data_IF_476239242474
#
_entry.id   IF_476239242474
#
_cell.length_a   1.000
_cell.length_b   1.000
_cell.length_c   1.000
_cell.angle_alpha   90.00
_cell.angle_beta   90.00
_cell.angle_gamma   90.00
#
_symmetry.space_group_name_H-M   'P 1'
#
loop_
_entity.id
_entity.type
_entity.pdbx_description
1 polymer ?
#
# COMPACT_ATOMS: atom_id res chain seq x y z
N UNK A 1 12.61 14.90 -15.49
CA UNK A 1 12.59 15.17 -14.22
C UNK A 1 11.11 14.43 -13.04
N UNK A 2 11.90 14.30 -11.98
CA UNK A 2 11.06 13.46 -11.37
C UNK A 2 10.23 14.22 -10.19
N UNK A 3 8.87 14.32 -10.57
CA UNK A 3 7.97 14.92 -9.72
C UNK A 3 7.34 13.88 -8.85
N UNK A 4 7.81 13.84 -7.40
CA UNK A 4 7.51 13.15 -6.35
C UNK A 4 6.21 13.82 -5.55
N UNK A 5 5.53 14.69 -6.07
CA UNK A 5 4.17 15.08 -5.96
C UNK A 5 3.18 14.30 -6.73
N UNK A 6 3.52 14.40 -7.72
CA UNK A 6 2.91 13.45 -8.61
C UNK A 6 2.91 11.79 -8.41
N UNK A 7 3.88 11.45 -7.96
CA UNK A 7 4.10 10.19 -7.45
C UNK A 7 3.53 9.71 -6.73
N UNK A 8 3.33 10.96 -5.50
CA UNK A 8 3.11 10.70 -4.20
C UNK A 8 0.97 10.82 -4.68
N UNK A 9 0.84 11.74 -5.02
CA UNK A 9 -1.01 11.04 -5.48
C UNK A 9 -1.31 10.54 -6.27
N UNK A 10 -0.45 9.73 -7.07
CA UNK A 10 -1.37 8.50 -7.68
C UNK A 10 -1.30 7.46 -7.20
N UNK A 11 0.00 7.38 -6.51
CA UNK A 11 0.24 6.15 -5.11
C UNK A 11 -1.04 5.97 -4.22
N UNK A 12 -1.66 7.78 -3.44
CA UNK A 12 -2.57 7.63 -2.65
C UNK A 12 -3.70 7.12 -3.07
N UNK A 13 -3.95 7.45 -4.48
CA UNK A 13 -5.56 7.74 -5.27
C UNK A 13 -5.38 6.14 -5.19
N UNK A 14 -4.51 4.82 -6.00
CA UNK A 14 -4.51 4.00 -6.05
C UNK A 14 -4.72 3.22 -4.69
N UNK A 15 -3.81 3.35 -3.95
CA UNK A 15 -4.31 2.80 -2.09
C UNK A 15 -5.37 2.67 -2.12
N UNK A 16 -6.27 4.10 -1.48
CA UNK A 16 -7.85 4.87 -1.61
C UNK A 16 -8.49 3.53 -2.38
N UNK A 17 -8.19 3.15 -3.69
CA UNK A 17 -9.34 3.31 -4.56
C UNK A 17 -9.45 1.23 -4.21
N UNK A 18 -8.24 1.36 -4.58
CA UNK A 18 -8.09 -0.50 -4.27
C UNK A 18 -8.35 -0.92 -2.55
N UNK A 19 -8.17 -0.23 -1.51
CA UNK A 19 -8.34 -0.63 -0.46
C UNK A 19 -10.40 -0.73 -0.16
N UNK A 20 -10.77 0.53 -0.56
CA UNK A 20 -12.02 0.22 -0.81
C UNK A 20 -13.21 -0.31 -1.45
N UNK A 21 -12.24 -1.15 -2.65
CA UNK A 21 -12.90 -2.37 -2.96
C UNK A 21 -12.27 -3.52 -2.65
N UNK A 22 -11.34 -3.73 -1.77
CA UNK A 22 -11.05 -5.02 -1.22
C UNK A 22 -11.65 -5.11 0.08
N UNK A 23 -11.56 -4.13 1.07
CA UNK A 23 -12.35 -4.33 2.04
C UNK A 23 -13.91 -4.33 2.25
N UNK A 24 -14.14 -2.89 1.17
CA UNK A 24 -15.57 -2.84 1.12
C UNK A 24 -16.31 -3.75 0.21
N UNK A 25 -15.73 -4.13 -0.68
CA UNK A 25 -16.70 -5.30 -1.84
C UNK A 25 -16.37 -6.33 -1.60
N UNK A 26 -15.15 -6.45 -1.81
CA UNK A 26 -14.71 -8.41 -1.80
C UNK A 26 -14.27 -9.03 -0.68
N UNK A 27 -13.89 -8.56 0.37
CA UNK A 27 -13.11 -9.23 1.97
C UNK A 27 -14.16 -8.62 2.98
N UNK A 28 -14.99 -7.65 3.02
CA UNK A 28 -15.65 -7.09 4.62
C UNK A 28 -16.27 -8.61 5.33
N UNK A 29 -16.77 -9.41 4.66
CA UNK A 29 -17.35 -10.31 4.70
C UNK A 29 -16.34 -11.83 5.50
N UNK A 30 -15.17 -11.48 5.03
CA UNK A 30 -14.29 -12.90 5.64
C UNK A 30 -13.28 -11.59 6.60
N UNK A 31 -13.13 -10.52 6.50
CA UNK A 31 -12.69 -9.67 8.28
C UNK A 31 -14.02 -10.07 9.26
N UNK A 32 -14.88 -9.30 8.80
CA UNK A 32 -15.87 -9.75 10.07
C UNK A 32 -16.19 -11.16 10.51
N UNK A 33 -15.63 -12.27 9.62
CA UNK A 33 -15.70 -13.81 9.99
C UNK A 33 -14.75 -13.63 11.42
N UNK A 34 -13.16 -13.35 10.41
CA UNK A 34 -12.09 -13.40 11.26
C UNK A 34 -11.85 -13.41 12.40
N UNK A 35 -12.00 -11.31 12.34
CA UNK A 35 -11.58 -10.41 13.21
C UNK A 35 -12.81 -9.53 14.15
N UNK A 36 -14.66 -9.90 13.41
CA UNK A 36 -15.50 -8.82 13.89
C UNK A 36 -15.34 -8.26 15.09
N UNK A 37 -15.40 -9.08 16.19
CA UNK A 37 -15.20 -8.84 17.25
C UNK A 37 -14.31 -7.64 18.09
N UNK A 38 -12.93 -7.63 17.48
CA UNK A 38 -12.31 -6.60 17.64
C UNK A 38 -12.26 -5.30 16.72
N UNK A 39 -13.28 -5.27 15.34
CA UNK A 39 -13.56 -4.38 14.47
C UNK A 39 -14.53 -3.39 15.10
N UNK A 40 -13.97 -2.16 15.49
CA UNK A 40 -14.73 -1.27 15.03
C UNK A 40 -15.74 -0.71 14.08
N UNK A 41 -17.08 -0.47 14.46
CA UNK A 41 -18.31 -0.08 13.71
C UNK A 41 -17.53 0.86 12.37
N UNK A 42 -17.05 1.72 12.96
CA UNK A 42 -16.37 2.69 11.64
C UNK A 42 -15.03 3.33 12.46
N UNK A 43 -14.75 3.24 11.87
CA UNK A 43 -12.70 3.11 11.56
C UNK A 43 -12.63 5.02 12.12
N UNK A 44 -11.59 4.73 12.88
CA UNK A 44 -11.12 6.05 14.18
C UNK A 44 -10.70 6.86 12.54
N UNK A 45 -11.22 8.16 12.60
CA UNK A 45 -10.73 9.10 11.47
C UNK A 45 -9.46 9.60 11.40
N UNK A 46 -8.55 9.64 12.81
CA UNK A 46 -7.33 10.15 12.47
C UNK A 46 -6.43 9.10 12.41
N UNK A 47 -6.04 7.95 12.47
CA UNK A 47 -5.26 7.26 12.41
C UNK A 47 -5.62 6.51 10.84
N UNK A 48 -6.77 6.87 10.20
CA UNK A 48 -6.94 6.14 8.87
C UNK A 48 -6.20 7.11 8.52
N UNK A 49 -6.49 8.58 8.67
CA UNK A 49 -5.94 9.64 7.33
C UNK A 49 -4.29 9.74 7.55
N UNK A 50 -4.03 9.65 8.75
CA UNK A 50 -2.28 9.38 9.44
C UNK A 50 -1.64 8.42 8.08
N UNK A 51 -2.51 7.00 8.20
CA UNK A 51 -1.88 5.94 7.61
C UNK A 51 -1.97 6.33 5.94
N UNK A 52 -2.41 6.72 5.23
CA UNK A 52 -3.49 7.22 4.16
C UNK A 52 -2.05 8.39 3.63
N UNK A 53 -2.09 9.21 4.50
CA UNK A 53 -0.79 10.31 4.23
C UNK A 53 0.64 9.95 3.90
N UNK A 54 0.76 8.66 5.42
CA UNK A 54 2.41 8.52 5.49
C UNK A 54 2.67 6.87 4.77
N UNK A 55 1.66 6.05 4.36
CA UNK A 55 2.35 4.99 3.46
C UNK A 55 2.65 5.42 2.12
N UNK A 56 1.50 6.49 1.40
CA UNK A 56 2.09 6.40 0.04
C UNK A 56 3.74 7.26 -0.31
N UNK A 57 3.74 8.00 0.90
CA UNK A 57 5.16 9.01 1.51
C UNK A 57 6.28 8.23 1.05
N UNK A 58 6.02 6.90 2.60
CA UNK A 58 7.02 5.47 2.21
C UNK A 58 7.52 5.01 0.81
N UNK A 59 6.26 4.67 0.48
CA UNK A 59 6.56 4.32 -1.02
C UNK A 59 7.52 5.28 -2.23
N UNK A 60 7.27 6.74 -2.41
CA UNK A 60 7.66 7.28 -3.12
C UNK A 60 9.09 7.40 -2.51
N UNK A 61 9.80 7.42 -1.29
CA UNK A 61 10.77 7.57 -0.76
C UNK A 61 12.00 6.33 -0.90
N UNK A 62 10.93 5.00 -0.36
CA UNK A 62 11.99 3.94 -0.85
C UNK A 62 11.38 2.92 -2.07
N UNK A 63 10.93 3.30 -2.78
CA UNK A 63 10.53 2.30 -3.89
C UNK A 63 10.81 3.53 -5.32
N UNK A 64 10.09 4.73 -5.25
CA UNK A 64 9.30 5.41 -6.60
C UNK A 64 10.50 6.03 -6.83
N UNK A 65 11.29 6.97 -6.40
CA UNK A 65 12.80 7.67 -6.58
C UNK A 65 13.18 6.38 -6.90
N UNK A 66 13.70 5.93 -6.18
CA UNK A 66 15.09 4.75 -6.94
C UNK A 66 14.88 4.22 -8.06
N UNK A 67 13.56 3.73 -8.07
CA UNK A 67 12.94 3.27 -9.74
C UNK A 67 13.14 4.32 -10.53
N UNK A 68 13.25 6.09 -10.08
CA UNK A 68 12.88 6.50 -11.24
C UNK A 68 14.21 6.93 -11.71
N UNK A 69 14.99 7.34 -10.25
CA UNK A 69 16.47 7.12 -10.76
C UNK A 69 17.40 6.05 -11.53
N UNK A 70 17.09 5.21 -11.57
CA UNK A 70 17.41 3.59 -12.43
C UNK A 70 16.64 3.67 -13.53
N UNK A 71 15.29 4.50 -14.08
CA UNK A 71 14.56 4.15 -14.65
C UNK A 71 14.24 2.69 -15.00
N UNK A 72 13.97 2.28 -14.03
CA UNK A 72 13.48 0.85 -14.46
C UNK A 72 12.54 0.40 -13.25
N UNK A 73 11.27 0.00 -14.54
CA UNK A 73 9.80 -0.38 -13.80
C UNK A 73 10.17 -1.89 -12.82
N UNK A 74 10.94 -2.51 -13.41
CA UNK A 74 11.04 -3.80 -11.86
C UNK A 74 11.77 -3.22 -11.38
N UNK A 75 12.43 -2.65 -10.82
CA UNK A 75 12.81 -2.26 -9.77
C UNK A 75 12.00 -1.31 -9.26
N UNK A 76 11.10 -0.91 -9.39
CA UNK A 76 9.86 -0.01 -8.91
C UNK A 76 8.66 -1.45 -8.38
N UNK A 77 8.52 -2.33 -8.96
CA UNK A 77 7.76 -3.44 -8.66
C UNK A 77 8.46 -4.14 -7.67
N UNK A 78 9.71 -4.35 -7.97
CA UNK A 78 10.38 -5.32 -6.45
C UNK A 78 10.59 -4.61 -5.25
N UNK A 79 10.84 -3.43 -5.61
CA UNK A 79 11.27 -2.30 -4.32
C UNK A 79 9.55 -1.89 -3.40
N UNK A 80 8.72 -1.70 -4.23
CA UNK A 80 7.01 -1.70 -3.95
C UNK A 80 6.84 -2.59 -3.04
N UNK A 81 6.54 -3.98 -4.13
CA UNK A 81 6.61 -5.12 -3.49
C UNK A 81 6.95 -5.46 -1.82
N UNK A 82 8.42 -5.61 -1.82
CA UNK A 82 9.39 -5.92 -0.49
C UNK A 82 8.51 -4.53 0.16
N UNK A 83 8.41 -3.28 0.07
CA UNK A 83 7.89 -2.41 0.94
C UNK A 83 6.68 -3.07 1.53
N UNK A 84 5.56 -3.52 0.83
CA UNK A 84 4.65 -4.02 1.13
C UNK A 84 4.73 -5.05 2.30
N UNK A 85 5.15 -6.42 1.90
CA UNK A 85 5.50 -7.23 2.80
C UNK A 85 6.13 -7.06 3.52
N UNK A 86 7.15 -6.37 4.23
CA UNK A 86 7.65 -5.95 5.04
C UNK A 86 6.82 -5.45 6.10
N UNK A 87 5.89 -4.04 5.70
CA UNK A 87 5.27 -2.97 6.66
C UNK A 87 3.96 -4.25 6.71
N UNK A 88 3.49 -4.97 5.87
CA UNK A 88 2.51 -5.56 6.11
C UNK A 88 2.45 -7.12 7.04
N UNK A 89 3.61 -7.49 6.71
CA UNK A 89 4.47 -8.67 7.34
C UNK A 89 4.47 -8.09 9.11
N UNK A 90 4.99 -7.23 9.21
CA UNK A 90 5.26 -6.47 10.45
C UNK A 90 3.91 -6.55 11.40
N UNK A 91 3.40 -6.22 10.67
CA UNK A 91 1.79 -5.64 11.44
C UNK A 91 1.58 -7.15 11.78
N UNK A 92 0.90 -8.14 10.41
CA UNK A 92 0.28 -9.25 10.71
C UNK A 92 1.11 -10.18 11.32
N UNK A 93 2.04 -10.48 11.23
CA UNK A 93 3.11 -11.46 11.50
C UNK A 93 3.17 -10.72 13.59
N UNK A 94 3.25 -9.42 13.91
CA UNK A 94 3.32 -9.44 15.08
C UNK A 94 1.81 -9.47 15.90
N UNK A 95 0.83 -8.73 15.16
CA UNK A 95 -0.23 -9.49 15.78
C UNK A 95 -0.54 -11.05 15.96
N UNK A 96 -0.03 -11.88 14.87
CA UNK A 96 -0.43 -13.11 14.90
C UNK A 96 0.40 -13.75 16.40
N UNK A 97 1.66 -13.33 16.73
CA UNK A 97 2.63 -13.62 17.54
C UNK A 97 1.88 -13.11 19.26
N UNK A 98 0.90 -11.88 19.34
CA UNK A 98 0.91 -11.20 20.46
C UNK A 98 -0.52 -11.62 20.93
N UNK A 99 -1.68 -11.76 19.92
CA UNK A 99 -2.37 -11.74 20.07
C UNK A 99 -3.21 -12.97 20.51
N UNK A 100 -4.35 -13.35 21.02
CA UNK A 100 -4.59 -14.81 21.06
C UNK A 100 -5.61 -15.41 19.81
N UNK A 101 -6.52 -14.20 19.24
CA UNK A 101 -7.15 -14.75 18.33
C UNK A 101 -7.22 -14.06 17.03
N UNK A 102 -5.75 -13.89 16.61
CA UNK A 102 -5.70 -13.37 15.28
C UNK A 102 -5.66 -14.97 14.58
N UNK A 103 -6.67 -14.34 13.14
CA UNK A 103 -6.06 -16.29 12.15
C UNK A 103 -5.13 -15.77 11.68
N UNK A 104 -4.47 -16.80 11.58
CA UNK A 104 -3.12 -17.38 10.52
C UNK A 104 -3.80 -16.75 9.12
N UNK A 105 -5.15 -17.30 8.67
CA UNK A 105 -5.89 -16.96 7.40
C UNK A 105 -6.03 -15.93 7.17
N UNK A 106 -5.87 -15.03 8.30
CA UNK A 106 -6.45 -13.34 7.69
C UNK A 106 -4.73 -13.02 7.59
N UNK A 107 -3.68 -13.27 8.51
CA UNK A 107 -2.27 -12.56 8.26
C UNK A 107 -1.54 -13.38 6.92
N UNK A 108 -2.05 -14.46 6.51
CA UNK A 108 -1.55 -14.40 4.99
C UNK A 108 -1.98 -13.89 3.88
N UNK A 109 -3.62 -13.86 4.14
CA UNK A 109 -4.36 -13.12 3.10
C UNK A 109 -3.65 -11.31 3.32
N UNK A 110 -3.69 -11.04 4.14
CA UNK A 110 -3.66 -9.28 4.30
C UNK A 110 -1.72 -9.48 4.02
N UNK A 111 -1.27 -10.28 4.18
CA UNK A 111 0.32 -10.31 3.64
C UNK A 111 0.33 -9.68 2.15
N UNK A 112 -0.15 -11.22 1.86
CA UNK A 112 -0.13 -11.00 0.42
C UNK A 112 -0.99 -9.87 -0.42
N UNK A 113 -1.81 -9.49 -0.18
CA UNK A 113 -2.82 -8.25 -0.06
C UNK A 113 -1.75 -7.21 -0.32
N UNK A 114 -1.37 -6.63 1.07
CA UNK A 114 -0.27 -5.77 1.68
C UNK A 114 0.86 -5.76 0.06
N UNK A 115 1.11 -7.17 -0.15
CA UNK A 115 2.84 -6.73 -1.43
C UNK A 115 1.85 -6.64 -2.72
N UNK A 116 0.71 -6.96 -2.89
CA UNK A 116 0.10 -6.70 -4.62
C UNK A 116 0.12 -5.32 -4.35
N UNK A 117 -0.59 -4.99 -3.22
CA UNK A 117 -1.22 -3.72 -3.12
C UNK A 117 -0.03 -2.74 -3.42
N UNK A 118 1.18 -2.90 -2.37
CA UNK A 118 2.15 -2.02 -2.68
C UNK A 118 2.68 -1.73 -4.07
N UNK A 119 3.29 -2.94 -4.69
CA UNK A 119 3.69 -2.88 -5.81
C UNK A 119 2.83 -1.62 -6.66
N UNK A 120 1.60 -2.66 -6.74
CA UNK A 120 0.70 -1.70 -7.31
C UNK A 120 0.32 -0.35 -7.73
N UNK A 121 0.94 0.08 -5.75
CA UNK A 121 0.54 1.95 -5.75
C UNK A 121 1.68 2.54 -6.29
N UNK A 122 2.97 1.82 -6.12
CA UNK A 122 4.61 1.77 -6.48
C UNK A 122 4.59 2.57 -8.29
N UNK A 123 3.86 0.99 -8.80
CA UNK A 123 3.81 0.75 -9.79
C UNK A 123 2.88 2.03 -11.18
N UNK A 124 2.03 2.36 -10.29
CA UNK A 124 0.85 3.68 -10.62
C UNK A 124 2.08 5.52 -9.91
N UNK A 125 2.56 5.15 -9.36
CA UNK A 125 3.17 6.54 -9.16
C UNK A 125 4.21 6.33 -9.81
N UNK A 126 5.44 5.32 -10.11
CA UNK A 126 6.42 5.42 -11.03
C UNK A 126 5.94 6.04 -12.78
N UNK A 127 4.56 5.18 -13.08
CA UNK A 127 4.33 5.41 -14.59
C UNK A 127 3.67 6.76 -14.63
N UNK A 128 2.60 6.97 -13.79
CA UNK A 128 2.24 8.52 -13.83
C UNK A 128 3.62 9.35 -13.56
N UNK A 129 4.10 9.93 -12.80
CA UNK A 129 5.51 10.31 -12.57
C UNK A 129 6.33 10.52 -13.55
N UNK A 130 6.73 9.77 -14.55
CA UNK A 130 7.24 9.45 -15.95
C UNK A 130 6.63 9.91 -16.48
N UNK A 131 5.01 9.70 -17.50
CA UNK A 131 4.44 10.65 -18.00
C UNK A 131 4.61 11.73 -17.76
N UNK A 132 4.18 12.19 -16.78
CA UNK A 132 3.87 13.80 -16.46
C UNK A 132 5.25 14.42 -16.39
N UNK A 133 6.59 13.66 -15.96
CA UNK A 133 7.80 14.63 -15.88
C UNK A 133 8.50 15.09 -17.04
N UNK A 134 8.01 14.13 -18.52
CA UNK A 134 8.63 14.22 -19.17
C UNK A 134 7.99 15.68 -20.18
N UNK A 135 8.61 16.38 -19.75
CA UNK A 135 8.01 17.48 -19.88
C UNK A 135 9.40 17.91 -21.16
N UNK A 136 8.83 17.55 -22.93
CA UNK A 136 10.15 18.39 -23.88
C UNK A 136 10.07 19.99 -22.89
N UNK A 137 11.32 19.70 -22.26
CA UNK A 137 12.28 20.92 -22.57
C UNK A 137 12.50 21.12 -24.24
N UNK A 138 11.24 21.81 -24.58
CA UNK A 138 11.97 21.68 -25.56
C UNK A 138 13.12 21.36 -25.66
#
# INVERSE_FOLDING_TARGET
>A
MKNPWIAYFSALLFLAVADLIWLGLLMNDHYQAWIGPLMREQPLLLPTVAFYLLYPLGLVVFAILPALEKRSSLKCAALGALFGLVAYGTYDLSNLATLKDWPWQLAMVDILWGTALSCGAAMTGYFTARAWGKHPHG
#
